data_IF_621942891087
#
_entry.id   IF_621942891087
#
_cell.length_a   1.000
_cell.length_b   1.000
_cell.length_c   1.000
_cell.angle_alpha   90.00
_cell.angle_beta   90.00
_cell.angle_gamma   90.00
#
_symmetry.space_group_name_H-M   'P 1'
#
loop_
_entity.id
_entity.type
_entity.pdbx_description
1 polymer ?
#
# COMPACT_ATOMS: atom_id res chain seq x y z
N UNK A 1 5.44 -12.98 3.83
CA UNK A 1 4.36 -13.58 3.53
C UNK A 1 3.76 -12.36 4.32
N UNK A 2 3.42 -10.74 3.39
CA UNK A 2 2.45 -10.07 3.58
C UNK A 2 1.52 -10.74 3.76
N UNK A 3 0.39 -10.47 4.71
CA UNK A 3 -1.51 -10.90 5.01
C UNK A 3 -2.24 -9.62 5.36
N UNK A 4 -3.25 -9.40 4.50
CA UNK A 4 -4.21 -8.35 4.91
C UNK A 4 -5.45 -8.82 5.35
N UNK A 5 -6.19 -8.65 6.11
CA UNK A 5 -7.24 -8.74 6.57
C UNK A 5 -8.58 -7.22 6.03
N UNK A 6 -9.38 -7.50 5.96
CA UNK A 6 -10.30 -6.54 5.62
C UNK A 6 -11.75 -6.82 6.18
N UNK A 7 -12.13 -6.24 6.67
CA UNK A 7 -13.75 -6.33 7.49
C UNK A 7 -14.12 -5.06 7.24
N UNK A 8 -15.64 -4.69 6.75
CA UNK A 8 -16.53 -3.32 6.06
C UNK A 8 -17.52 -4.25 6.85
N UNK A 9 -18.29 -2.93 7.68
CA UNK A 9 -19.51 -3.05 7.81
C UNK A 9 -20.16 -1.96 7.51
N UNK A 10 -21.96 -2.62 7.00
CA UNK A 10 -22.64 -1.45 6.28
C UNK A 10 -23.70 -0.86 7.25
N UNK A 11 -23.87 -1.63 8.93
CA UNK A 11 -24.40 -1.04 9.91
C UNK A 11 -24.32 0.44 10.17
N UNK A 12 -24.72 1.76 9.47
CA UNK A 12 -24.61 3.16 9.88
C UNK A 12 -24.45 3.32 11.23
N UNK A 13 -24.75 2.99 12.33
CA UNK A 13 -24.30 2.78 14.19
C UNK A 13 -23.50 2.25 14.38
N UNK A 14 -22.70 1.37 12.99
CA UNK A 14 -21.69 0.28 13.83
C UNK A 14 -20.51 1.72 14.22
N UNK A 15 -19.69 1.22 15.38
CA UNK A 15 -18.43 2.34 15.55
C UNK A 15 -17.36 2.17 14.68
N UNK A 16 -17.06 1.08 14.39
CA UNK A 16 -15.99 0.74 13.10
C UNK A 16 -16.49 0.16 11.94
N UNK A 17 -16.72 1.35 10.50
CA UNK A 17 -17.19 1.32 9.51
C UNK A 17 -15.93 0.07 8.52
N UNK A 18 -14.88 0.63 9.15
CA UNK A 18 -13.41 -0.40 8.40
C UNK A 18 -11.99 -0.71 9.77
N UNK A 19 -12.38 -1.96 9.29
CA UNK A 19 -10.98 -2.63 9.92
C UNK A 19 -9.81 -3.15 9.22
N UNK A 20 -8.90 -2.88 8.79
CA UNK A 20 -7.86 -3.09 7.94
C UNK A 20 -6.62 -3.32 8.99
N UNK A 21 -6.50 -4.96 9.06
CA UNK A 21 -5.05 -5.16 9.39
C UNK A 21 -4.11 -5.70 8.86
N UNK A 22 -2.88 -5.18 8.74
CA UNK A 22 -1.82 -5.75 8.13
C UNK A 22 -0.70 -5.99 8.77
N UNK A 23 -0.37 -7.50 8.07
CA UNK A 23 0.36 -8.19 8.88
C UNK A 23 2.35 -8.02 7.83
N UNK A 24 3.14 -7.66 8.27
CA UNK A 24 4.00 -8.10 7.56
C UNK A 24 5.34 -9.11 7.94
N UNK A 25 5.29 -10.22 7.58
CA UNK A 25 6.77 -11.07 7.78
C UNK A 25 7.85 -10.94 6.74
N UNK A 26 8.37 -10.22 6.04
CA UNK A 26 9.04 -10.83 5.13
C UNK A 26 10.15 -10.06 5.83
N UNK A 27 11.44 -9.92 6.06
CA UNK A 27 12.85 -9.80 6.27
C UNK A 27 12.48 -9.26 7.54
N UNK A 28 12.75 -9.49 9.02
CA UNK A 28 12.12 -8.92 10.15
C UNK A 28 13.46 -7.47 10.60
N UNK A 29 14.88 -7.68 9.69
CA UNK A 29 15.63 -6.99 9.75
C UNK A 29 15.34 -5.94 8.81
N UNK A 30 14.86 -6.02 7.72
CA UNK A 30 14.37 -4.84 7.07
C UNK A 30 14.23 -3.23 8.04
N UNK A 31 14.64 -2.22 7.57
CA UNK A 31 14.18 -1.24 8.41
C UNK A 31 13.52 -0.56 8.20
N UNK A 32 12.39 0.02 9.46
CA UNK A 32 11.35 0.56 9.05
C UNK A 32 11.24 2.23 10.38
N UNK A 33 10.67 2.93 9.84
CA UNK A 33 10.24 4.17 10.59
C UNK A 33 8.73 3.27 11.19
N UNK A 34 8.45 3.80 12.57
CA UNK A 34 6.76 4.31 13.12
C UNK A 34 5.78 4.92 12.50
N UNK A 35 4.77 4.36 12.35
CA UNK A 35 3.59 5.05 11.59
C UNK A 35 3.59 6.59 12.45
N UNK A 36 3.53 7.54 11.28
CA UNK A 36 3.50 8.66 12.16
C UNK A 36 3.06 9.72 10.69
N UNK A 37 2.13 11.21 11.11
CA UNK A 37 1.78 11.97 10.21
C UNK A 37 2.76 12.67 9.67
N UNK A 38 2.88 12.89 8.42
CA UNK A 38 3.78 13.69 7.51
C UNK A 38 2.91 14.11 6.07
N UNK A 39 3.08 15.24 5.97
CA UNK A 39 2.36 16.03 4.69
C UNK A 39 1.04 15.47 4.60
N UNK A 40 0.11 15.64 5.52
CA UNK A 40 -1.16 15.00 5.26
C UNK A 40 -1.54 13.01 4.90
N UNK A 41 -0.31 12.41 5.27
CA UNK A 41 -0.24 11.17 5.28
C UNK A 41 0.14 10.12 6.59
N UNK A 42 -0.66 9.37 6.97
CA UNK A 42 -0.09 8.73 7.52
C UNK A 42 0.56 7.22 7.78
N UNK A 43 1.43 7.17 7.90
CA UNK A 43 2.39 5.85 7.46
C UNK A 43 3.67 5.44 7.97
N UNK A 44 4.42 4.06 7.87
CA UNK A 44 5.69 3.73 8.55
C UNK A 44 6.41 3.87 7.18
N UNK A 45 7.53 4.05 7.32
CA UNK A 45 8.47 4.53 6.12
C UNK A 45 9.32 3.07 5.72
N UNK A 46 9.54 2.11 4.78
CA UNK A 46 10.51 1.73 4.15
C UNK A 46 12.01 2.24 4.32
N UNK A 47 12.74 2.36 5.12
CA UNK A 47 14.08 2.62 5.06
C UNK A 47 15.31 1.99 4.37
N UNK A 48 14.88 1.09 4.02
CA UNK A 48 15.84 0.17 3.11
C UNK A 48 16.02 1.14 1.79
N UNK A 49 14.98 2.07 0.82
CA UNK A 49 14.85 2.68 -0.13
C UNK A 49 14.84 3.96 0.00
N UNK A 50 15.41 4.40 -1.39
CA UNK A 50 15.72 5.91 -1.43
C UNK A 50 14.39 6.40 -1.51
N UNK A 51 13.39 5.55 -1.56
CA UNK A 51 12.53 6.33 -2.38
C UNK A 51 11.28 6.57 -1.19
N UNK A 52 11.54 6.32 0.09
CA UNK A 52 11.16 5.67 1.14
C UNK A 52 9.35 5.45 1.14
N UNK A 53 9.38 4.46 0.65
CA UNK A 53 8.22 4.09 0.02
C UNK A 53 6.83 3.20 1.64
N UNK A 54 6.45 2.24 1.30
CA UNK A 54 5.54 2.56 2.11
C UNK A 54 4.26 0.82 1.96
N UNK A 55 3.98 0.18 2.53
CA UNK A 55 2.92 -1.03 2.63
C UNK A 55 1.80 -0.43 2.90
N UNK A 56 1.35 0.25 4.07
CA UNK A 56 0.06 0.98 4.39
C UNK A 56 0.56 2.03 4.61
N UNK A 57 -0.97 2.94 3.92
CA UNK A 57 -0.59 4.09 4.60
C UNK A 57 -2.42 5.04 4.64
N UNK A 58 -2.36 5.89 4.96
CA UNK A 58 -3.93 6.57 4.86
C UNK A 58 -3.67 8.22 4.81
N UNK A 59 -4.42 9.32 4.12
CA UNK A 59 -4.32 10.07 3.87
C UNK A 59 -5.70 10.75 5.24
N UNK A 60 -5.29 12.16 5.24
CA UNK A 60 -6.40 13.19 6.36
C UNK A 60 -7.42 13.32 5.75
N UNK A 61 -7.82 12.79 4.42
CA UNK A 61 -8.83 12.63 3.99
C UNK A 61 -9.66 11.31 3.81
N UNK A 62 -9.25 10.63 4.96
CA UNK A 62 -9.63 9.34 5.09
C UNK A 62 -9.23 8.42 3.62
N UNK A 63 -8.62 8.46 2.43
CA UNK A 63 -8.17 7.87 1.47
C UNK A 63 -7.09 6.42 2.06
N UNK A 64 -7.39 5.00 1.96
CA UNK A 64 -6.43 4.38 2.73
C UNK A 64 -5.84 3.45 1.46
N UNK A 65 -4.45 2.97 1.61
CA UNK A 65 -3.79 2.09 0.40
C UNK A 65 -2.73 1.41 1.13
N UNK A 66 -3.17 -0.07 0.61
CA UNK A 66 -2.37 -1.29 1.41
C UNK A 66 -1.79 -1.77 0.02
N UNK A 67 -0.31 -2.19 -0.18
CA UNK A 67 0.42 -2.98 -1.01
C UNK A 67 0.92 -4.26 -0.23
N UNK A 68 0.68 -5.42 -1.19
CA UNK A 68 1.09 -6.57 -0.71
C UNK A 68 2.12 -7.44 -1.91
N UNK A 69 3.06 -8.01 -1.07
CA UNK A 69 4.34 -8.45 -1.89
C UNK A 69 3.63 -9.86 -2.96
N UNK A 70 3.35 -9.86 -3.90
CA UNK A 70 3.28 -11.21 -4.40
C UNK A 70 5.01 -11.86 -4.74
N UNK A 71 5.46 -13.12 -3.49
CA UNK A 71 6.01 -13.92 -3.75
C UNK A 71 6.28 -14.45 -5.43
N UNK A 72 7.11 -14.40 -6.29
CA UNK A 72 7.66 -15.24 -7.14
C UNK A 72 9.07 -15.79 -7.41
N UNK A 73 10.01 -16.64 -7.87
CA UNK A 73 10.76 -16.81 -7.71
C UNK A 73 11.81 -16.11 -8.52
N UNK A 74 12.89 -15.93 -7.57
CA UNK A 74 14.10 -15.14 -7.72
C UNK A 74 14.64 -14.81 -9.21
N UNK A 75 14.40 -16.09 -9.99
CA UNK A 75 14.43 -15.89 -11.42
C UNK A 75 13.79 -15.37 -12.49
N UNK A 76 12.32 -15.09 -11.98
CA UNK A 76 11.60 -14.55 -12.54
C UNK A 76 11.13 -12.72 -11.95
N UNK A 77 11.98 -12.37 -11.13
CA UNK A 77 12.05 -11.03 -10.44
C UNK A 77 13.09 -10.48 -12.13
N UNK A 78 12.00 -8.96 -12.23
CA UNK A 78 13.16 -8.11 -12.91
C UNK A 78 14.05 -7.16 -11.97
N UNK A 79 15.17 -6.84 -12.33
CA UNK A 79 16.21 -6.79 -11.62
C UNK A 79 16.15 -5.09 -11.77
N UNK A 80 15.80 -4.42 -12.84
CA UNK A 80 15.69 -2.99 -13.25
C UNK A 80 13.81 -2.79 -12.75
N UNK A 81 13.39 -3.36 -11.91
CA UNK A 81 11.75 -2.98 -11.41
C UNK A 81 11.62 -1.45 -10.76
N UNK A 82 10.60 -0.66 -11.19
CA UNK A 82 10.52 0.31 -10.58
C UNK A 82 10.15 -0.21 -8.74
N UNK A 83 10.50 0.74 -8.28
CA UNK A 83 9.87 0.66 -6.43
C UNK A 83 8.32 0.12 -6.14
N UNK A 84 7.65 -0.58 -5.78
CA UNK A 84 6.55 -0.36 -5.60
C UNK A 84 5.87 0.39 -4.66
N UNK A 85 6.87 0.36 -2.85
CA UNK A 85 6.19 0.82 -2.00
C UNK A 85 5.90 2.74 -2.12
N UNK A 86 6.07 3.40 -3.41
CA UNK A 86 5.23 4.66 -3.87
C UNK A 86 4.19 4.44 -4.29
N UNK A 87 3.55 3.20 -4.72
CA UNK A 87 2.06 2.95 -5.09
C UNK A 87 0.59 3.30 -4.22
N UNK A 88 0.90 2.67 -2.81
CA UNK A 88 -0.08 3.58 -2.00
C UNK A 88 -0.23 5.20 -1.72
N UNK A 89 1.39 5.69 -1.55
CA UNK A 89 1.43 6.78 -1.39
C UNK A 89 0.80 8.07 -2.53
N UNK A 90 1.42 7.17 -3.88
CA UNK A 90 0.52 7.93 -4.95
C UNK A 90 -0.56 7.91 -5.62
N UNK A 91 -1.34 7.16 -5.00
CA UNK A 91 -3.08 6.65 -4.58
C UNK A 91 -3.61 7.62 -3.73
N UNK A 92 -3.10 7.66 -2.38
CA UNK A 92 -3.78 8.94 -1.10
C UNK A 92 -3.15 10.01 -1.57
N UNK A 93 -2.17 10.63 -2.75
CA UNK A 93 -1.80 12.21 -3.00
C UNK A 93 -3.09 12.58 -4.07
N UNK A 94 -3.39 11.25 -4.99
CA UNK A 94 -4.34 11.74 -5.89
C UNK A 94 -5.74 11.97 -5.93
N UNK A 95 -6.41 12.37 -6.71
CA UNK A 95 -7.84 12.73 -6.52
C UNK A 95 -8.46 11.42 -7.02
N UNK A 96 -7.88 10.57 -7.47
CA UNK A 96 -8.66 9.53 -8.46
C UNK A 96 -9.72 8.40 -7.60
N UNK A 97 -10.64 8.24 -8.08
CA UNK A 97 -11.42 7.38 -7.43
C UNK A 97 -10.61 5.60 -7.47
N UNK A 98 -10.43 4.74 -6.36
CA UNK A 98 -9.80 3.52 -6.43
C UNK A 98 -10.09 2.82 -7.96
N UNK A 99 -10.74 3.03 -8.79
CA UNK A 99 -11.02 2.20 -9.83
C UNK A 99 -10.24 2.85 -11.19
N UNK A 100 -10.62 4.24 -10.89
CA UNK A 100 -9.50 5.11 -11.92
C UNK A 100 -8.10 4.91 -11.79
N UNK A 101 -7.43 4.55 -10.15
CA UNK A 101 -6.31 4.58 -10.12
C UNK A 101 -6.00 3.12 -10.51
N UNK A 102 -6.28 2.46 -10.23
CA UNK A 102 -6.12 0.77 -10.38
C UNK A 102 -6.48 0.86 -12.01
N UNK A 103 -6.70 1.41 -13.04
CA UNK A 103 -7.22 1.35 -14.20
C UNK A 103 -5.70 2.18 -14.67
N UNK A 104 -5.31 3.32 -14.04
CA UNK A 104 -4.35 3.73 -14.55
C UNK A 104 -3.09 3.18 -14.23
N UNK A 105 -2.65 2.27 -13.03
CA UNK A 105 -1.95 1.92 -12.76
C UNK A 105 -1.62 0.56 -13.83
N UNK A 106 -2.53 0.08 -13.99
CA UNK A 106 -2.54 -1.04 -15.14
C UNK A 106 -1.24 -0.90 -16.59
N UNK A 107 -1.94 -0.05 -16.50
CA UNK A 107 -0.88 0.12 -17.95
C UNK A 107 0.29 0.68 -17.83
N UNK A 108 0.86 0.53 -16.52
CA UNK A 108 2.28 1.13 -16.03
C UNK A 108 2.32 -0.28 -15.42
N UNK A 109 2.04 -1.41 -14.76
CA UNK A 109 2.23 -2.63 -14.55
C UNK A 109 3.07 -3.48 -14.61
N UNK A 110 3.95 -3.36 -16.24
CA UNK A 110 4.94 -4.02 -16.38
C UNK A 110 6.36 -3.18 -15.86
N UNK A 111 6.11 -2.21 -15.47
CA UNK A 111 7.47 -1.71 -14.55
C UNK A 111 7.75 -1.92 -12.99
N UNK A 112 6.81 -3.03 -12.70
CA UNK A 112 6.89 -3.61 -11.58
C UNK A 112 7.42 -5.00 -11.35
N UNK A 113 7.94 -5.21 -9.99
CA UNK A 113 7.59 -6.75 -9.88
C UNK A 113 6.04 -6.88 -9.14
N UNK A 114 5.57 -8.47 -9.22
CA UNK A 114 4.20 -9.07 -8.97
C UNK A 114 3.90 -8.65 -7.60
N UNK A 115 2.87 -8.09 -7.75
CA UNK A 115 2.06 -7.53 -6.56
C UNK A 115 0.68 -7.18 -6.59
N UNK A 116 0.22 -7.45 -5.14
CA UNK A 116 -1.36 -6.75 -5.15
C UNK A 116 -1.39 -5.35 -4.26
N UNK A 117 -2.80 -4.43 -4.77
CA UNK A 117 -2.95 -3.48 -3.67
C UNK A 117 -4.04 -3.12 -3.55
N UNK A 118 -4.52 -2.59 -2.64
CA UNK A 118 -6.45 -2.61 -1.89
C UNK A 118 -6.46 -0.95 -2.00
N UNK A 119 -7.14 -0.37 -2.34
CA UNK A 119 -7.06 1.20 -2.53
C UNK A 119 -8.87 1.71 -2.15
N UNK A 120 -9.15 2.20 -0.82
CA UNK A 120 -10.39 2.59 -0.28
C UNK A 120 -10.19 3.82 -0.09
N UNK A 121 -11.86 4.45 -0.38
CA UNK A 121 -12.42 5.98 -0.63
C UNK A 121 -13.25 5.87 0.80
N UNK A 122 -13.50 6.88 1.61
CA UNK A 122 -14.75 7.00 2.87
C UNK A 122 -15.59 7.48 1.20
#
# INVERSE_FOLDING_TARGET
>A
MCITFVYVEHNPDAKYKLILLNNRDELLSRPTSIARWENGILAGRDEKESAHGTWLCMSATGRISNLLTITVPTHQMKSNSATRGTLPIDYVKSNKKPEEFCKSLASTVNRYNAFQILCFQS
#
